data_IF_381226266013
#
_entry.id   IF_381226266013
#
_cell.length_a   1.000
_cell.length_b   1.000
_cell.length_c   1.000
_cell.angle_alpha   90.00
_cell.angle_beta   90.00
_cell.angle_gamma   90.00
#
_symmetry.space_group_name_H-M   'P 1'
#
loop_
_entity.id
_entity.type
_entity.pdbx_description
1 polymer ?
#
# COMPACT_ATOMS: atom_id res chain seq x y z
N UNK A 1 3.83 6.50 19.04
CA UNK A 1 3.12 8.27 18.31
C UNK A 1 3.87 7.63 17.12
N UNK A 2 3.15 7.46 15.80
CA UNK A 2 3.82 7.44 14.36
C UNK A 2 3.16 9.10 13.88
N UNK A 3 4.35 9.47 13.77
CA UNK A 3 4.56 10.61 13.11
C UNK A 3 4.43 10.82 11.69
N UNK A 4 3.35 11.50 11.02
CA UNK A 4 3.38 11.29 9.56
C UNK A 4 4.50 12.37 8.79
N UNK A 5 5.16 12.10 7.92
CA UNK A 5 6.52 12.91 7.41
C UNK A 5 7.73 11.64 8.05
N UNK A 6 7.75 10.09 8.10
CA UNK A 6 9.32 9.07 7.80
C UNK A 6 9.29 9.72 6.36
N UNK A 7 10.94 8.98 5.81
CA UNK A 7 11.14 8.96 4.20
C UNK A 7 10.69 7.92 3.66
N UNK A 8 9.81 6.97 4.38
CA UNK A 8 9.71 5.30 4.18
C UNK A 8 8.00 5.70 3.86
N UNK A 9 7.22 6.93 4.12
CA UNK A 9 5.95 7.09 3.61
C UNK A 9 5.72 7.42 2.24
N UNK A 10 6.60 7.74 1.53
CA UNK A 10 6.49 7.86 0.02
C UNK A 10 6.66 6.29 -0.36
N UNK A 11 6.64 5.30 -0.29
CA UNK A 11 6.25 3.82 -0.65
C UNK A 11 5.24 3.32 -0.16
N UNK A 12 4.47 3.00 -0.95
CA UNK A 12 3.14 2.35 -1.46
C UNK A 12 3.23 1.32 -0.63
N UNK A 13 2.28 0.70 0.55
CA UNK A 13 2.76 -0.89 0.94
C UNK A 13 3.57 -0.96 2.19
N UNK A 14 4.68 0.28 2.50
CA UNK A 14 5.19 0.31 3.80
C UNK A 14 4.45 1.13 5.18
N UNK A 15 4.06 0.49 5.56
CA UNK A 15 4.04 0.96 7.16
C UNK A 15 4.73 0.66 8.13
N UNK A 16 4.39 1.37 9.34
CA UNK A 16 5.42 1.49 10.43
C UNK A 16 5.86 0.28 11.15
N UNK A 17 5.82 -0.78 10.59
CA UNK A 17 6.11 -2.32 10.98
C UNK A 17 6.84 -2.92 10.15
N UNK A 18 6.71 -2.23 8.80
CA UNK A 18 7.49 -2.56 7.91
C UNK A 18 8.54 -1.78 7.55
N UNK A 19 8.76 -0.40 8.10
CA UNK A 19 9.60 0.41 8.31
C UNK A 19 10.45 -0.48 9.00
N UNK A 20 10.27 -0.72 10.30
CA UNK A 20 11.43 -1.43 11.69
C UNK A 20 12.01 -2.28 11.05
N UNK A 21 11.33 -3.21 9.83
CA UNK A 21 11.77 -4.75 9.72
C UNK A 21 13.04 -4.08 8.75
N UNK A 22 12.87 -3.54 8.06
CA UNK A 22 13.23 -2.46 6.15
C UNK A 22 14.52 -1.79 7.34
N UNK A 23 14.54 -1.00 8.49
CA UNK A 23 15.22 -0.36 8.67
C UNK A 23 16.50 -1.93 9.69
N UNK A 24 15.92 -2.58 10.27
CA UNK A 24 16.69 -3.37 11.01
C UNK A 24 17.59 -4.11 9.78
N UNK A 25 16.70 -4.71 8.86
CA UNK A 25 17.49 -5.07 7.68
C UNK A 25 18.87 -4.43 6.81
N UNK A 26 18.82 -3.38 7.11
CA UNK A 26 19.64 -1.97 6.64
C UNK A 26 20.61 -1.86 7.36
N UNK A 27 20.34 -2.38 8.69
CA UNK A 27 21.80 -1.93 9.92
C UNK A 27 21.08 -0.67 10.35
N UNK A 28 19.80 -0.17 9.95
CA UNK A 28 19.52 1.58 10.47
C UNK A 28 19.30 1.31 11.63
N UNK A 29 19.54 2.60 12.38
CA UNK A 29 18.81 2.52 13.94
C UNK A 29 17.24 2.84 13.70
N UNK A 30 16.80 1.97 14.70
CA UNK A 30 15.34 2.07 14.43
C UNK A 30 14.92 3.69 15.03
N UNK A 31 15.79 4.40 15.73
CA UNK A 31 15.23 5.84 16.13
C UNK A 31 15.66 7.07 15.25
N UNK A 32 16.29 6.08 13.76
CA UNK A 32 17.27 7.05 12.84
C UNK A 32 16.25 7.52 12.28
N UNK A 33 15.96 9.24 12.47
CA UNK A 33 14.94 9.37 11.92
C UNK A 33 15.47 10.28 10.58
N UNK A 34 14.32 11.19 9.57
CA UNK A 34 14.81 11.38 8.38
C UNK A 34 16.12 12.91 8.52
N UNK A 35 15.19 13.33 9.35
CA UNK A 35 16.07 14.96 9.17
C UNK A 35 17.85 14.40 10.26
N UNK A 36 17.84 12.77 10.06
CA UNK A 36 19.12 12.57 10.27
C UNK A 36 20.11 11.99 9.33
N UNK A 37 19.11 11.85 8.10
CA UNK A 37 19.66 11.70 7.06
C UNK A 37 20.34 12.79 5.90
N UNK A 38 21.85 12.71 6.60
CA UNK A 38 22.41 13.77 6.23
C UNK A 38 23.56 13.22 4.58
N UNK A 39 23.54 12.14 4.52
CA UNK A 39 24.11 11.78 3.44
C UNK A 39 22.85 11.44 2.35
N UNK A 40 23.33 11.86 1.05
CA UNK A 40 22.19 11.74 -0.17
C UNK A 40 22.17 10.20 -0.54
N UNK A 41 23.71 9.74 -0.30
CA UNK A 41 23.85 8.52 -1.08
C UNK A 41 23.50 7.37 0.02
N UNK A 42 22.98 7.70 1.27
CA UNK A 42 22.48 6.42 2.32
C UNK A 42 20.91 6.56 1.40
N UNK A 43 19.83 7.95 1.03
CA UNK A 43 18.86 7.96 0.74
C UNK A 43 18.85 7.14 -0.62
N UNK A 44 19.42 7.33 -1.69
CA UNK A 44 19.74 6.99 -2.62
C UNK A 44 19.86 4.96 -2.37
N UNK A 45 20.73 4.59 -1.41
CA UNK A 45 20.67 3.22 -1.35
C UNK A 45 19.49 2.54 -0.67
N UNK A 46 18.38 3.37 0.07
CA UNK A 46 17.84 3.11 0.40
C UNK A 46 16.63 2.68 -0.67
N UNK A 47 16.43 3.88 -1.76
CA UNK A 47 15.32 4.03 -2.89
C UNK A 47 16.36 2.84 -3.41
N UNK A 48 17.17 2.21 -3.96
CA UNK A 48 17.71 1.43 -4.87
C UNK A 48 17.39 0.08 -3.91
N UNK A 49 17.25 -0.20 -2.54
CA UNK A 49 16.83 -1.35 -1.83
C UNK A 49 15.14 -1.76 -2.29
N UNK A 50 15.39 -0.66 -2.32
CA UNK A 50 13.05 -0.50 -2.11
C UNK A 50 12.41 -0.59 -3.64
N UNK A 51 13.09 -0.24 -4.44
CA UNK A 51 12.59 -0.58 -5.80
C UNK A 51 13.01 -2.06 -6.22
N UNK A 52 14.12 -3.17 -5.86
CA UNK A 52 14.19 -4.34 -5.77
C UNK A 52 12.93 -4.94 -5.32
N UNK A 53 12.39 -4.27 -4.44
CA UNK A 53 11.28 -5.71 -3.86
C UNK A 53 9.69 -5.14 -4.42
N UNK A 54 9.37 -6.41 -4.68
CA UNK A 54 7.81 -6.64 -5.63
C UNK A 54 6.89 -6.55 -4.37
N UNK A 55 6.77 -6.48 -3.49
CA UNK A 55 5.78 -6.45 -2.40
C UNK A 55 5.58 -4.76 -2.15
N UNK A 56 5.98 -3.94 -3.11
CA UNK A 56 5.94 -2.04 -2.68
C UNK A 56 5.45 -1.72 -3.68
N UNK A 57 4.84 -0.27 -4.26
CA UNK A 57 4.39 0.53 -5.35
C UNK A 57 3.83 0.09 -6.31
N UNK A 58 4.32 -0.33 -7.46
CA UNK A 58 3.94 -0.40 -8.70
C UNK A 58 3.33 -1.84 -8.90
N UNK A 59 4.32 -3.38 -8.09
CA UNK A 59 4.00 -4.43 -8.10
C UNK A 59 3.28 -4.70 -7.37
N UNK A 60 2.88 -4.10 -6.08
CA UNK A 60 1.85 -3.71 -5.42
C UNK A 60 0.65 -3.86 -5.89
N UNK A 61 0.58 -2.92 -6.54
CA UNK A 61 -1.10 -2.16 -7.31
C UNK A 61 -1.26 -3.46 -8.21
N UNK A 62 -0.20 -3.60 -9.38
CA UNK A 62 -0.60 -5.08 -10.14
C UNK A 62 -1.16 -6.12 -9.75
N UNK A 63 -0.79 -6.21 -8.19
CA UNK A 63 -1.05 -7.78 -7.86
C UNK A 63 -2.14 -7.59 -7.11
N UNK A 64 -2.57 -6.39 -6.84
CA UNK A 64 -4.39 -6.36 -6.13
C UNK A 64 -4.71 -5.90 -7.23
N UNK A 65 -4.73 -5.36 -8.70
CA UNK A 65 -5.40 -5.29 -9.56
C UNK A 65 -5.81 -7.23 -10.24
N UNK A 66 -4.90 -7.75 -9.96
CA UNK A 66 -4.93 -9.13 -10.69
C UNK A 66 -5.68 -9.68 -10.09
N UNK A 67 -5.68 -9.85 -8.50
CA UNK A 67 -6.31 -10.17 -7.35
C UNK A 67 -7.88 -9.97 -7.85
N UNK A 68 -8.42 -8.73 -7.95
CA UNK A 68 -9.52 -8.15 -8.08
C UNK A 68 -10.15 -8.72 -9.51
N UNK A 69 -9.36 -8.52 -10.25
CA UNK A 69 -9.65 -8.89 -11.89
C UNK A 69 -10.21 -10.54 -11.58
N UNK A 70 -9.26 -11.31 -10.60
CA UNK A 70 -9.96 -13.01 -10.76
C UNK A 70 -10.70 -13.21 -10.33
N UNK A 71 -11.32 -12.12 -8.81
CA UNK A 71 -12.38 -12.47 -8.33
C UNK A 71 -13.72 -11.68 -9.33
N UNK A 72 -13.53 -10.59 -10.12
CA UNK A 72 -14.62 -10.63 -11.12
C UNK A 72 -15.15 -11.82 -11.93
N UNK A 73 -13.56 -11.97 -12.32
CA UNK A 73 -13.58 -13.07 -13.57
C UNK A 73 -14.49 -14.63 -13.39
N UNK A 74 -13.96 -15.00 -12.13
CA UNK A 74 -14.56 -16.20 -11.43
C UNK A 74 -16.39 -15.79 -10.82
N UNK A 75 -16.76 -14.13 -10.92
CA UNK A 75 -18.41 -14.24 -10.68
C UNK A 75 -18.62 -14.21 -9.15
N UNK A 76 -17.70 -14.26 -8.42
CA UNK A 76 -17.57 -14.11 -6.60
C UNK A 76 -18.38 -13.05 -6.06
N UNK A 77 -18.81 -13.42 -5.16
CA UNK A 77 -19.65 -11.96 -4.87
C UNK A 77 -18.65 -10.88 -4.63
N UNK A 78 -17.99 -11.20 -4.16
CA UNK A 78 -17.00 -9.90 -3.99
C UNK A 78 -16.53 -9.42 -5.18
N UNK A 79 -16.26 -10.22 -6.51
CA UNK A 79 -16.02 -9.76 -8.02
C UNK A 79 -17.45 -9.12 -8.56
N UNK A 80 -18.51 -9.28 -8.16
CA UNK A 80 -19.74 -8.68 -8.68
C UNK A 80 -20.27 -7.92 -8.03
N UNK A 81 -19.46 -6.93 -6.47
CA UNK A 81 -19.37 -5.90 -5.83
C UNK A 81 -18.54 -5.08 -6.54
N UNK A 82 -17.72 -5.51 -6.27
CA UNK A 82 -16.04 -4.36 -7.04
C UNK A 82 -16.93 -3.82 -8.72
N UNK A 83 -17.70 -4.71 -9.46
CA UNK A 83 -17.59 -4.45 -10.97
C UNK A 83 -18.95 -3.53 -11.19
N UNK A 84 -20.14 -3.77 -9.85
CA UNK A 84 -20.60 -2.42 -9.88
C UNK A 84 -20.55 -1.22 -9.04
N UNK A 85 -19.57 -1.12 -8.56
CA UNK A 85 -19.04 -0.09 -7.12
C UNK A 85 -19.21 -0.27 -6.12
N UNK A 86 -19.58 -1.51 -5.67
CA UNK A 86 -20.17 -0.85 -4.04
C UNK A 86 -19.20 -1.49 -3.28
N UNK A 87 -20.09 -1.56 -1.97
CA UNK A 87 -19.18 -1.89 -0.25
C UNK A 87 -18.86 -3.77 -0.88
N UNK A 88 -17.68 -4.06 -0.78
CA UNK A 88 -17.57 -5.53 -1.05
C UNK A 88 -17.79 -6.56 0.59
N UNK A 89 -17.35 -5.62 1.84
CA UNK A 89 -17.82 -6.96 2.87
C UNK A 89 -19.17 -6.52 3.35
N UNK A 90 -19.80 -6.22 3.12
CA UNK A 90 -21.57 -6.56 3.20
C UNK A 90 -22.23 -4.98 4.13
N UNK A 91 -21.57 -3.98 4.23
CA UNK A 91 -21.73 -2.92 4.29
C UNK A 91 -23.00 -1.88 3.86
N UNK A 92 -23.50 -1.38 4.56
CA UNK A 92 -25.12 -0.59 4.16
C UNK A 92 -25.04 0.12 2.89
N UNK A 93 -26.05 -0.11 2.45
CA UNK A 93 -25.82 0.67 0.17
C UNK A 93 -26.60 1.48 0.47
N UNK A 94 -27.54 1.33 1.59
CA UNK A 94 -29.31 1.75 1.38
C UNK A 94 -28.54 3.59 1.38
N UNK A 95 -28.25 3.86 2.84
CA UNK A 95 -28.05 4.84 3.49
C UNK A 95 -26.72 5.34 3.43
N UNK A 96 -25.64 4.40 3.15
CA UNK A 96 -24.27 5.00 3.73
C UNK A 96 -23.27 4.33 2.24
N UNK A 97 -21.62 4.38 2.07
CA UNK A 97 -21.08 3.68 1.41
C UNK A 97 -20.77 4.25 0.15
N UNK A 98 -20.62 5.73 0.19
CA UNK A 98 -20.66 6.87 -0.66
C UNK A 98 -19.13 6.53 -1.32
N UNK A 99 -17.94 6.41 0.16
CA UNK A 99 -16.80 6.02 -0.14
C UNK A 99 -16.00 5.24 -1.49
N UNK A 100 -16.85 4.02 -0.84
CA UNK A 100 -16.64 2.84 -2.02
C UNK A 100 -17.29 3.07 -3.22
N UNK A 101 -18.57 3.69 -3.33
CA UNK A 101 -19.15 3.91 -5.02
C UNK A 101 -18.37 4.82 -5.46
N UNK A 102 -17.53 5.87 -4.85
CA UNK A 102 -16.62 6.36 -5.58
C UNK A 102 -15.55 5.70 -6.28
N UNK A 103 -14.77 4.64 -5.01
CA UNK A 103 -13.34 4.17 -5.40
C UNK A 103 -13.12 2.74 -5.82
N UNK A 104 -14.44 1.87 -5.80
CA UNK A 104 -14.18 0.41 -6.34
C UNK A 104 -14.61 0.63 -7.56
N UNK A 105 -14.76 1.55 -8.42
CA UNK A 105 -15.11 1.87 -9.93
C UNK A 105 -13.78 0.80 -10.72
N UNK A 106 -13.79 -0.34 -10.64
CA UNK A 106 -13.32 -0.97 -12.07
C UNK A 106 -13.70 -0.51 -13.28
N UNK A 107 -12.83 0.50 -13.86
CA UNK A 107 -12.39 0.71 -14.87
C UNK A 107 -11.93 -0.43 -16.18
#
# INVERSE_FOLDING_TARGET
>A
MYRKGDYFDKFKGVGINKVRLIKDELGLNRKFWDRDVVEREVLEYIDYFMLGRKDINEWLDMEISKNISKKVKIKSYQGIRYSKGYPIYCQNVRNNGIIAKKLNNIK
#
